data_IF_191211457976
#
_entry.id   IF_191211457976
#
_cell.length_a   1.000
_cell.length_b   1.000
_cell.length_c   1.000
_cell.angle_alpha   90.00
_cell.angle_beta   90.00
_cell.angle_gamma   90.00
#
_symmetry.space_group_name_H-M   'P 1'
#
loop_
_entity.id
_entity.type
_entity.pdbx_description
1 polymer ?
#
# COMPACT_ATOMS: atom_id res chain seq x y z
N UNK A 1 -36.64 52.49 35.82
CA UNK A 1 -35.11 51.48 37.02
C UNK A 1 -36.76 50.07 37.29
N UNK A 2 -36.01 48.94 36.62
CA UNK A 2 -36.66 47.70 36.80
C UNK A 2 -35.63 46.83 36.50
N UNK A 3 -35.43 46.28 37.25
CA UNK A 3 -34.14 44.92 37.79
C UNK A 3 -35.41 43.34 37.13
N UNK A 4 -34.72 43.00 36.08
CA UNK A 4 -35.06 41.69 36.05
C UNK A 4 -33.50 40.93 35.38
N UNK A 5 -33.12 40.14 36.05
CA UNK A 5 -33.21 38.80 36.39
C UNK A 5 -33.17 37.77 34.92
N UNK A 6 -31.73 36.97 35.02
CA UNK A 6 -31.77 35.33 34.84
C UNK A 6 -31.83 35.64 33.50
N UNK A 7 -31.05 35.01 32.38
CA UNK A 7 -31.19 34.04 31.64
C UNK A 7 -29.62 33.55 31.39
N UNK A 8 -28.75 32.43 32.28
CA UNK A 8 -28.76 30.86 31.53
C UNK A 8 -28.19 31.85 30.17
N UNK A 9 -26.39 31.04 30.03
CA UNK A 9 -26.22 29.71 30.32
C UNK A 9 -24.95 29.56 29.04
N UNK A 10 -23.86 29.40 29.80
CA UNK A 10 -23.06 28.32 29.38
C UNK A 10 -23.15 28.32 27.39
N UNK A 11 -21.92 29.01 26.80
CA UNK A 11 -21.56 28.80 25.72
C UNK A 11 -20.38 28.49 24.96
N UNK A 12 -19.71 27.48 25.93
CA UNK A 12 -18.73 26.73 25.73
C UNK A 12 -17.97 26.50 24.17
N UNK A 13 -18.00 27.21 23.49
CA UNK A 13 -17.62 26.83 21.78
C UNK A 13 -16.55 26.39 21.43
N UNK A 14 -16.20 25.33 21.79
CA UNK A 14 -15.01 24.66 21.84
C UNK A 14 -14.80 24.61 20.10
N UNK A 15 -13.94 25.87 19.62
CA UNK A 15 -13.49 25.72 18.01
C UNK A 15 -12.49 25.02 18.30
N UNK A 16 -12.85 23.47 17.75
CA UNK A 16 -11.65 22.27 17.22
C UNK A 16 -11.66 22.79 15.93
N UNK A 17 -10.27 23.02 15.41
CA UNK A 17 -10.16 22.69 13.80
C UNK A 17 -10.10 21.34 13.98
N UNK A 18 -11.06 20.59 12.89
CA UNK A 18 -11.52 19.53 12.77
C UNK A 18 -10.51 19.61 11.13
N UNK A 19 -9.42 19.58 10.98
CA UNK A 19 -8.86 19.59 9.47
C UNK A 19 -7.60 18.65 9.96
N UNK A 20 -7.85 17.33 9.68
CA UNK A 20 -7.09 16.72 9.15
C UNK A 20 -7.85 15.40 8.79
N UNK A 21 -8.21 15.33 7.47
CA UNK A 21 -8.45 14.59 6.70
C UNK A 21 -7.43 13.51 6.51
N UNK A 22 -6.99 12.64 7.66
CA UNK A 22 -6.42 11.22 7.57
C UNK A 22 -6.94 10.68 6.15
N UNK A 23 -6.27 11.14 4.60
CA UNK A 23 -6.72 10.49 3.40
C UNK A 23 -5.93 8.88 4.23
N UNK A 24 -6.55 7.58 4.45
CA UNK A 24 -6.03 6.48 4.75
C UNK A 24 -5.61 6.30 3.56
N UNK A 25 -3.39 5.91 3.77
CA UNK A 25 -2.66 5.52 3.07
C UNK A 25 -3.19 4.41 2.00
N UNK A 26 -4.08 4.98 1.11
CA UNK A 26 -4.21 3.97 -0.25
C UNK A 26 -3.04 2.72 -0.59
N UNK A 27 -3.26 1.68 -0.54
CA UNK A 27 -2.25 0.53 -0.84
C UNK A 27 -1.52 0.80 -1.81
N UNK A 28 -0.36 1.50 -1.67
CA UNK A 28 -0.07 1.95 -2.59
C UNK A 28 0.79 0.62 -3.67
N UNK A 29 -0.04 0.63 -4.99
CA UNK A 29 1.05 -0.34 -5.51
C UNK A 29 2.18 -0.33 -6.18
N UNK A 30 2.91 -1.04 -6.84
CA UNK A 30 4.44 -0.87 -7.67
C UNK A 30 4.04 0.07 -8.31
N UNK A 31 3.19 0.06 -9.38
CA UNK A 31 2.60 1.13 -10.73
C UNK A 31 2.82 2.14 -10.25
N UNK A 32 1.89 2.41 -9.08
CA UNK A 32 1.46 3.66 -8.45
C UNK A 32 2.60 4.69 -7.44
N UNK A 33 3.93 3.46 -7.45
CA UNK A 33 4.85 4.34 -6.48
C UNK A 33 5.76 5.01 -7.79
N UNK A 34 6.20 4.08 -8.99
CA UNK A 34 6.80 4.85 -10.22
C UNK A 34 6.36 5.95 -10.87
N UNK A 35 4.81 5.91 -10.92
CA UNK A 35 4.07 7.13 -11.40
C UNK A 35 4.63 8.27 -10.53
N UNK A 36 4.18 8.11 -9.24
CA UNK A 36 4.28 9.28 -8.10
C UNK A 36 5.50 9.90 -7.92
N UNK A 37 6.70 9.25 -8.10
CA UNK A 37 8.33 9.48 -8.44
C UNK A 37 8.51 10.23 -9.37
N UNK A 38 7.65 9.96 -10.71
CA UNK A 38 7.94 10.68 -11.17
C UNK A 38 7.32 12.06 -11.03
N UNK A 39 6.13 12.42 -10.75
CA UNK A 39 5.86 13.51 -10.35
C UNK A 39 6.20 14.30 -9.34
N UNK A 40 7.01 13.80 -8.66
CA UNK A 40 7.82 14.37 -7.83
C UNK A 40 9.22 15.21 -8.51
N UNK A 41 9.77 14.35 -8.95
CA UNK A 41 10.94 14.74 -10.22
C UNK A 41 10.29 15.59 -11.26
N UNK A 42 9.62 15.64 -11.82
CA UNK A 42 9.18 17.10 -12.82
C UNK A 42 8.89 18.17 -11.28
N UNK A 43 8.32 17.99 -10.57
CA UNK A 43 7.50 19.20 -9.18
C UNK A 43 9.21 19.65 -9.01
N UNK A 44 10.25 18.81 -8.51
CA UNK A 44 11.42 19.46 -8.53
C UNK A 44 12.35 20.11 -9.37
N UNK A 45 12.28 19.36 -11.14
CA UNK A 45 12.81 19.65 -11.40
C UNK A 45 12.22 21.28 -12.31
N UNK A 46 10.64 21.95 -12.27
CA UNK A 46 10.07 22.95 -11.96
C UNK A 46 10.27 23.82 -10.91
N UNK A 47 10.42 23.33 -9.32
CA UNK A 47 11.05 24.02 -8.74
C UNK A 47 12.34 24.78 -8.68
N UNK A 48 13.43 23.79 -9.39
CA UNK A 48 14.98 24.83 -9.65
C UNK A 48 14.79 25.46 -10.63
N UNK A 49 13.97 25.53 -11.88
CA UNK A 49 13.86 26.35 -13.11
C UNK A 49 13.32 27.94 -12.45
N UNK A 50 12.39 27.70 -11.07
CA UNK A 50 11.97 28.82 -10.58
C UNK A 50 12.70 29.27 -9.43
N UNK A 51 13.76 28.82 -8.99
CA UNK A 51 14.57 28.97 -8.12
C UNK A 51 14.30 29.22 -6.72
N UNK A 52 13.31 28.07 -6.88
CA UNK A 52 12.37 27.73 -5.36
C UNK A 52 13.21 26.78 -4.56
N UNK A 53 14.53 26.96 -4.27
CA UNK A 53 15.06 25.93 -3.20
C UNK A 53 14.65 25.66 -1.92
N UNK A 54 14.10 26.14 -1.03
CA UNK A 54 13.20 25.63 -0.35
C UNK A 54 12.31 24.51 -0.27
N UNK A 55 11.07 24.92 -1.66
CA UNK A 55 10.60 23.97 -2.07
C UNK A 55 11.09 22.93 -3.03
N UNK A 56 12.20 22.85 -3.51
CA UNK A 56 12.83 21.52 -3.63
C UNK A 56 13.22 21.07 -2.56
N UNK A 57 13.57 21.27 -1.34
CA UNK A 57 14.46 20.66 -0.13
C UNK A 57 12.67 19.75 0.23
N UNK A 58 11.68 20.53 0.46
CA UNK A 58 10.81 20.00 0.72
C UNK A 58 10.19 18.63 -0.23
N UNK A 59 10.23 18.60 -1.43
CA UNK A 59 9.79 17.68 -2.12
C UNK A 59 10.84 16.47 -2.64
N UNK A 60 12.28 16.94 -1.97
CA UNK A 60 13.61 15.86 -1.55
C UNK A 60 13.10 14.91 -0.80
N UNK A 61 12.63 15.09 0.34
CA UNK A 61 12.18 14.56 1.92
C UNK A 61 10.73 14.08 1.36
N UNK A 62 10.02 13.89 0.14
CA UNK A 62 8.82 13.69 0.48
C UNK A 62 9.62 12.73 -1.15
N UNK A 63 10.00 12.51 -1.52
CA UNK A 63 10.30 11.81 -2.72
C UNK A 63 11.33 10.63 -1.95
N UNK A 64 12.18 11.36 -1.02
CA UNK A 64 12.54 10.30 -0.18
C UNK A 64 11.79 9.21 0.91
N UNK A 65 10.85 9.61 1.36
CA UNK A 65 9.54 9.32 2.13
C UNK A 65 8.76 8.31 0.82
N UNK A 66 8.53 8.47 -0.03
CA UNK A 66 8.13 8.01 -0.96
C UNK A 66 8.59 6.50 -1.34
N UNK A 67 10.15 6.48 -1.84
CA UNK A 67 10.76 5.72 -2.11
C UNK A 67 10.95 4.62 -1.00
N UNK A 68 11.23 4.94 0.54
CA UNK A 68 11.06 4.04 1.89
C UNK A 68 9.95 3.36 1.57
N UNK A 69 8.77 3.91 1.29
CA UNK A 69 7.59 3.10 1.20
C UNK A 69 7.02 2.27 -0.11
N UNK A 70 7.85 2.49 -1.18
CA UNK A 70 7.61 1.91 -2.07
C UNK A 70 9.16 0.54 -1.85
N UNK A 71 9.68 0.76 -1.37
CA UNK A 71 10.63 -0.10 -1.25
C UNK A 71 10.64 -1.66 -0.04
N UNK A 72 9.06 -1.43 1.02
CA UNK A 72 8.40 -2.07 1.81
C UNK A 72 7.78 -3.27 0.69
N UNK A 73 7.17 -2.30 -0.37
CA UNK A 73 6.11 -3.01 -1.16
C UNK A 73 6.75 -4.03 -2.17
N UNK A 74 8.03 -3.65 -2.75
CA UNK A 74 8.78 -4.41 -3.47
C UNK A 74 9.13 -5.77 -2.71
N UNK A 75 9.25 -6.54 -2.04
CA UNK A 75 9.51 -7.39 -1.07
C UNK A 75 8.22 -8.32 -1.07
N UNK A 76 7.24 -7.69 -0.58
CA UNK A 76 5.59 -7.98 -0.81
C UNK A 76 5.09 -9.00 -2.18
N UNK A 77 5.39 -8.14 -3.15
CA UNK A 77 5.82 -8.32 -4.64
C UNK A 77 6.60 -10.16 -4.89
N UNK A 78 7.53 -9.92 -3.94
CA UNK A 78 8.47 -10.94 -3.61
C UNK A 78 7.87 -12.11 -3.60
N UNK A 79 7.42 -11.97 -2.36
CA UNK A 79 6.40 -12.90 -1.59
C UNK A 79 5.21 -13.50 -2.46
N UNK A 80 4.23 -12.87 -3.29
CA UNK A 80 3.13 -13.13 -4.33
C UNK A 80 3.66 -13.95 -5.14
N UNK A 81 4.81 -13.95 -5.78
CA UNK A 81 5.39 -14.38 -6.90
C UNK A 81 5.98 -15.86 -6.59
N UNK A 82 6.36 -15.53 -4.85
CA UNK A 82 7.05 -17.20 -4.45
C UNK A 82 5.77 -17.95 -3.76
N UNK A 83 4.51 -17.16 -3.32
CA UNK A 83 3.59 -17.91 -3.25
C UNK A 83 3.23 -18.75 -4.57
N UNK A 84 2.72 -17.59 -5.52
CA UNK A 84 2.24 -18.71 -6.99
C UNK A 84 2.88 -20.07 -7.63
N UNK A 85 4.51 -19.44 -6.62
CA UNK A 85 5.15 -20.90 -7.54
C UNK A 85 4.75 -22.11 -6.63
N UNK A 86 5.17 -21.68 -5.88
CA UNK A 86 4.53 -23.20 -4.42
C UNK A 86 3.16 -23.42 -4.77
N UNK A 87 2.23 -22.80 -5.08
CA UNK A 87 1.18 -23.48 -5.79
C UNK A 87 0.70 -23.75 -7.22
N UNK A 88 1.70 -23.62 -8.10
CA UNK A 88 1.95 -24.58 -8.76
C UNK A 88 3.04 -25.80 -8.95
N UNK A 89 3.58 -25.54 -8.17
CA UNK A 89 4.40 -27.11 -7.62
C UNK A 89 3.62 -28.01 -6.50
N UNK A 90 2.65 -27.40 -6.22
CA UNK A 90 1.58 -28.49 -5.43
C UNK A 90 0.75 -28.83 -6.20
N UNK A 91 -0.04 -28.10 -7.33
CA UNK A 91 -0.29 -28.32 -8.47
C UNK A 91 -0.27 -30.00 -9.38
N UNK A 92 1.07 -29.86 -9.66
CA UNK A 92 2.04 -31.11 -10.22
C UNK A 92 2.22 -31.61 -9.65
N UNK A 93 2.92 -31.40 -8.15
CA UNK A 93 3.28 -32.90 -7.32
C UNK A 93 1.89 -33.76 -7.28
N UNK A 94 0.74 -32.94 -7.08
CA UNK A 94 -0.45 -33.79 -6.83
C UNK A 94 -0.68 -34.38 -8.19
N UNK A 95 -1.17 -34.07 -9.39
CA UNK A 95 -0.95 -34.79 -10.49
C UNK A 95 0.32 -36.02 -10.53
N UNK A 96 1.29 -35.78 -10.36
CA UNK A 96 2.20 -36.95 -10.10
C UNK A 96 1.70 -37.65 -9.37
N UNK A 97 1.36 -37.33 -8.12
CA UNK A 97 1.20 -38.61 -7.26
C UNK A 97 -0.65 -39.46 -7.61
N UNK A 98 -1.36 -38.59 -8.12
CA UNK A 98 -2.68 -39.41 -9.01
C UNK A 98 -1.87 -40.14 -9.88
N UNK A 99 -1.62 -39.85 -10.56
CA UNK A 99 -0.61 -40.85 -11.78
C UNK A 99 -0.10 -42.28 -11.09
N UNK A 100 0.67 -42.07 -10.18
CA UNK A 100 1.27 -42.86 -10.05
C UNK A 100 0.66 -43.66 -8.68
N UNK A 101 -0.04 -43.32 -8.45
CA UNK A 101 -1.57 -44.04 -7.63
C UNK A 101 -2.00 -44.91 -8.40
N UNK A 102 -2.36 -44.43 -9.79
CA UNK A 102 -3.08 -45.21 -10.85
C UNK A 102 -2.41 -45.99 -11.44
N UNK A 103 -0.92 -46.06 -11.32
CA UNK A 103 0.05 -47.11 -12.03
C UNK A 103 0.03 -48.15 -10.72
N UNK A 104 0.39 -47.68 -9.50
CA UNK A 104 0.11 -49.07 -8.75
C UNK A 104 -1.33 -49.49 -8.40
N UNK A 105 -2.10 -49.40 -8.80
CA UNK A 105 -3.71 -49.64 -9.13
C UNK A 105 -3.60 -50.55 -10.40
N UNK A 106 -3.43 -50.27 -11.61
CA UNK A 106 -3.47 -51.10 -12.77
C UNK A 106 -2.45 -52.33 -12.09
N UNK A 107 -1.02 -52.34 -11.48
CA UNK A 107 -0.34 -53.71 -11.39
C UNK A 107 -0.98 -53.91 -10.18
N UNK A 108 -1.07 -54.29 -9.60
CA UNK A 108 -2.24 -54.65 -8.76
C UNK A 108 -3.63 -55.51 -8.83
N UNK A 109 -3.95 -55.18 -10.08
CA UNK A 109 -5.34 -55.39 -10.76
C UNK A 109 -4.45 -56.62 -11.56
N UNK A 110 -3.57 -56.28 -12.12
CA UNK A 110 -2.63 -57.52 -13.14
C UNK A 110 -1.86 -58.56 -12.55
N UNK A 111 -1.43 -58.42 -11.04
CA UNK A 111 -1.30 -59.30 -10.41
C UNK A 111 -2.15 -60.79 -9.81
N UNK A 112 -1.92 -62.00 -10.59
CA UNK A 112 -2.53 -63.21 -10.62
C UNK A 112 -3.33 -63.71 -9.16
#
# INVERSE_FOLDING_TARGET
MRFHRFFLTLAWALAMPVFSQTSEPQPVNAADCKAQEAVLERDMALARSRGQMLRRGQLGEQLDALLARCKSIAPAQGREARIEKLEQEIRTLRSELERAEEQLRSLKSESP
#
